data_IF_745860950473
#
_entry.id   IF_745860950473
#
_cell.length_a   1.000
_cell.length_b   1.000
_cell.length_c   1.000
_cell.angle_alpha   90.00
_cell.angle_beta   90.00
_cell.angle_gamma   90.00
#
_symmetry.space_group_name_H-M   'P 1'
#
loop_
_entity.id
_entity.type
_entity.pdbx_description
1 polymer ?
#
# COMPACT_ATOMS: atom_id res chain seq x y z
N UNK A 1 38.33 4.33 49.83
CA UNK A 1 38.43 4.15 47.92
C UNK A 1 37.23 3.68 47.82
N UNK A 2 36.50 3.40 47.10
CA UNK A 2 35.43 2.91 46.41
C UNK A 2 34.19 3.51 46.75
N UNK A 3 33.39 4.44 45.43
CA UNK A 3 31.51 4.12 45.44
C UNK A 3 31.79 5.15 44.16
N UNK A 4 32.90 5.34 43.30
CA UNK A 4 32.86 6.19 41.36
C UNK A 4 32.15 4.90 40.57
N UNK A 5 32.48 3.67 40.78
CA UNK A 5 32.40 2.90 39.30
C UNK A 5 31.12 2.39 39.79
N UNK A 6 30.01 2.18 40.51
CA UNK A 6 28.36 1.30 40.41
C UNK A 6 27.58 2.37 39.06
N UNK A 7 28.17 3.63 38.59
CA UNK A 7 26.76 4.65 38.08
C UNK A 7 27.59 4.23 36.76
N UNK A 8 28.73 4.62 36.77
CA UNK A 8 29.46 4.33 35.11
C UNK A 8 28.86 3.26 34.35
N UNK A 9 28.81 1.72 35.27
CA UNK A 9 28.71 0.71 34.76
C UNK A 9 26.92 0.01 33.86
N UNK A 10 26.38 1.58 34.96
CA UNK A 10 24.68 1.28 34.29
C UNK A 10 24.37 2.08 33.53
N UNK A 11 25.39 3.35 33.09
CA UNK A 11 25.68 4.41 32.14
C UNK A 11 25.84 3.33 30.64
N UNK A 12 26.98 2.75 30.91
CA UNK A 12 27.58 2.26 29.43
C UNK A 12 26.77 0.86 29.53
N UNK A 13 25.68 0.31 30.54
CA UNK A 13 24.89 -0.57 29.57
C UNK A 13 23.75 -0.22 29.20
N UNK A 14 23.63 1.37 29.55
CA UNK A 14 22.15 1.94 28.55
C UNK A 14 22.18 2.34 27.06
N UNK A 15 24.02 3.27 27.08
CA UNK A 15 24.33 3.16 25.91
C UNK A 15 24.62 2.31 25.14
N UNK A 16 24.94 1.03 25.81
CA UNK A 16 25.35 -0.43 25.05
C UNK A 16 23.29 -0.90 24.38
N UNK A 17 22.99 -0.54 25.23
CA UNK A 17 21.44 -0.92 24.72
C UNK A 17 20.61 -0.01 23.38
N UNK A 18 21.01 1.29 23.97
CA UNK A 18 20.88 2.06 22.35
C UNK A 18 21.64 2.25 21.11
N UNK A 19 22.60 1.15 21.67
CA UNK A 19 23.37 1.32 19.89
C UNK A 19 23.03 0.27 19.05
N UNK A 20 22.15 -0.84 19.54
CA UNK A 20 22.03 -1.94 18.31
C UNK A 20 20.46 -1.78 17.82
N UNK A 21 19.86 -0.79 17.85
CA UNK A 21 18.59 -0.07 17.12
C UNK A 21 18.88 0.42 15.77
N UNK A 22 20.14 -0.02 14.78
CA UNK A 22 19.98 0.21 13.33
C UNK A 22 19.26 -0.82 13.03
N UNK A 23 17.92 -0.61 13.07
CA UNK A 23 16.87 -1.25 12.29
C UNK A 23 17.17 -0.58 10.68
N UNK A 24 17.77 -1.16 9.76
CA UNK A 24 17.67 -0.69 8.16
C UNK A 24 16.28 -1.33 7.81
N UNK A 25 15.55 -0.16 7.74
CA UNK A 25 14.72 -0.41 7.17
C UNK A 25 14.59 -1.08 5.54
N UNK A 26 14.73 -2.19 5.32
CA UNK A 26 15.34 -1.95 3.30
C UNK A 26 13.75 -1.90 2.83
N UNK A 27 13.71 -1.12 2.59
CA UNK A 27 12.61 -0.68 1.27
C UNK A 27 11.67 -1.89 0.79
N UNK A 28 12.57 -2.19 -0.01
CA UNK A 28 11.74 -3.87 -0.39
C UNK A 28 10.83 -4.50 0.52
N UNK A 29 9.87 -4.53 0.36
CA UNK A 29 8.45 -5.22 0.45
C UNK A 29 8.37 -6.62 0.01
N UNK A 30 9.42 -6.53 -0.97
CA UNK A 30 9.84 -8.24 -1.71
C UNK A 30 10.77 -8.76 -1.71
N UNK A 31 11.50 -9.96 -0.77
CA UNK A 31 11.74 -10.61 -0.59
C UNK A 31 12.20 -11.97 -1.76
N UNK A 32 12.74 -12.15 -2.67
CA UNK A 32 12.79 -12.81 -3.57
C UNK A 32 14.15 -13.66 -3.22
N UNK A 33 14.11 -14.92 -3.27
CA UNK A 33 15.19 -16.16 -3.28
C UNK A 33 15.10 -17.61 -3.82
N UNK A 34 16.29 -17.97 -4.47
CA UNK A 34 15.89 -19.07 -5.33
C UNK A 34 15.77 -20.58 -4.38
N UNK A 35 14.02 -21.22 -4.15
CA UNK A 35 14.59 -22.43 -3.39
C UNK A 35 15.46 -23.73 -3.93
N UNK A 36 14.72 -24.75 -3.65
CA UNK A 36 14.66 -25.84 -3.98
C UNK A 36 13.77 -26.08 -4.97
N UNK A 37 14.11 -27.54 -6.08
CA UNK A 37 13.38 -27.65 -7.78
C UNK A 37 13.17 -25.72 -8.45
N UNK A 38 14.29 -25.40 -8.42
CA UNK A 38 13.88 -23.48 -9.01
C UNK A 38 12.39 -23.24 -8.72
N UNK A 39 11.99 -23.48 -7.91
CA UNK A 39 10.93 -22.41 -6.90
C UNK A 39 11.43 -20.89 -6.78
N UNK A 40 10.78 -20.21 -6.92
CA UNK A 40 10.82 -18.93 -6.41
C UNK A 40 10.52 -19.08 -5.35
N UNK A 41 11.24 -18.53 -4.11
CA UNK A 41 10.65 -18.38 -2.80
C UNK A 41 10.39 -16.62 -2.28
N UNK A 42 9.02 -16.35 -2.24
CA UNK A 42 8.79 -15.24 -2.22
C UNK A 42 8.45 -14.96 -0.18
N UNK A 43 8.90 -14.02 0.05
CA UNK A 43 8.66 -13.51 1.54
C UNK A 43 8.38 -11.74 1.51
N UNK A 44 7.21 -11.57 2.45
CA UNK A 44 6.62 -10.55 2.47
C UNK A 44 6.55 -10.06 3.86
N UNK A 45 6.04 -9.11 4.31
CA UNK A 45 5.80 -8.51 5.27
C UNK A 45 4.41 -8.13 5.55
N UNK A 46 3.21 -8.63 5.72
CA UNK A 46 1.86 -8.67 5.67
C UNK A 46 1.29 -8.73 7.19
N UNK A 47 0.34 -8.06 7.02
CA UNK A 47 -1.35 -7.83 8.39
C UNK A 47 -1.92 -9.32 8.06
N UNK A 48 -2.95 -9.57 8.61
CA UNK A 48 -4.37 -10.09 8.19
C UNK A 48 -5.10 -9.46 7.50
N UNK A 49 -5.68 -10.18 6.94
CA UNK A 49 -6.47 -8.99 5.16
C UNK A 49 -5.84 -8.27 4.59
N UNK A 50 -4.50 -8.30 4.83
CA UNK A 50 -4.23 -8.29 3.04
C UNK A 50 -4.21 -9.15 1.98
N UNK A 51 -4.21 -8.29 0.83
CA UNK A 51 -4.74 -9.13 -0.22
C UNK A 51 -2.95 -9.03 -1.30
N UNK A 52 -2.69 -10.48 -1.92
CA UNK A 52 -1.34 -10.95 -2.77
C UNK A 52 -1.94 -10.89 -3.74
N UNK A 53 -1.44 -10.61 -5.26
CA UNK A 53 -2.00 -10.86 -5.79
C UNK A 53 -1.02 -11.09 -7.13
N UNK A 54 -0.82 -12.19 -8.13
CA UNK A 54 0.10 -12.25 -9.43
C UNK A 54 -0.60 -11.98 -10.52
N UNK A 55 -0.36 -11.23 -11.30
CA UNK A 55 -1.29 -10.46 -12.72
C UNK A 55 -0.31 -10.65 -13.73
N UNK A 56 -0.85 -10.86 -14.97
CA UNK A 56 -0.07 -10.42 -16.09
C UNK A 56 -0.10 -8.96 -16.70
N UNK A 57 0.09 -8.76 -17.97
CA UNK A 57 0.14 -7.24 -18.44
C UNK A 57 -1.23 -6.83 -18.75
N UNK A 58 -2.50 -7.63 -18.78
CA UNK A 58 -3.65 -6.92 -19.03
C UNK A 58 -4.12 -7.06 -17.69
N UNK A 59 -3.69 -7.17 -16.90
CA UNK A 59 -4.20 -7.10 -15.00
C UNK A 59 -5.05 -8.10 -14.66
N UNK A 60 -5.08 -9.61 -15.51
CA UNK A 60 -5.79 -10.73 -15.35
C UNK A 60 -4.98 -10.97 -14.27
N UNK A 61 -5.72 -11.67 -12.76
CA UNK A 61 -5.42 -12.51 -11.81
C UNK A 61 -5.15 -13.75 -12.33
N UNK A 62 -3.33 -14.50 -11.83
CA UNK A 62 -3.25 -15.66 -11.87
C UNK A 62 -3.22 -16.02 -10.55
N UNK A 63 -2.76 -15.67 -9.73
CA UNK A 63 -2.78 -16.04 -8.57
C UNK A 63 -3.52 -15.17 -7.19
N UNK A 64 -4.05 -15.58 -6.25
CA UNK A 64 -5.01 -14.46 -5.22
C UNK A 64 -4.70 -15.17 -3.88
N UNK A 65 -4.30 -14.77 -2.88
CA UNK A 65 -5.05 -15.60 -1.51
C UNK A 65 -4.48 -14.01 -0.47
N UNK A 66 -6.20 -13.75 -0.03
CA UNK A 66 -6.06 -13.57 1.27
C UNK A 66 -5.41 -13.47 2.77
N UNK A 67 -4.23 -12.63 3.31
CA UNK A 67 -3.79 -13.18 3.93
C UNK A 67 -4.63 -13.41 5.20
N UNK A 68 -4.19 -13.84 6.25
CA UNK A 68 -4.79 -14.96 7.09
C UNK A 68 -3.69 -14.88 8.84
N UNK A 69 -2.68 -14.02 8.34
CA UNK A 69 -1.68 -13.77 9.48
C UNK A 69 -1.13 -12.27 9.36
N UNK A 70 -0.13 -12.47 10.16
CA UNK A 70 0.74 -11.44 10.19
C UNK A 70 1.79 -12.13 11.10
N UNK A 71 2.95 -10.82 10.19
CA UNK A 71 4.78 -10.88 9.96
C UNK A 71 4.77 -11.63 8.32
N UNK A 72 5.90 -12.19 8.53
CA UNK A 72 6.25 -12.72 7.33
C UNK A 72 5.79 -13.80 6.61
N UNK A 73 5.16 -13.43 5.84
CA UNK A 73 4.28 -14.80 4.95
C UNK A 73 5.84 -15.22 3.58
N UNK A 74 5.96 -16.39 3.88
CA UNK A 74 6.78 -16.81 2.66
C UNK A 74 5.88 -18.16 1.62
N UNK A 75 5.94 -17.60 0.69
CA UNK A 75 5.60 -18.82 -0.50
C UNK A 75 6.08 -18.59 -1.47
N UNK A 76 6.29 -20.30 -1.87
CA UNK A 76 7.06 -21.01 -3.06
C UNK A 76 6.26 -21.06 -4.25
N UNK A 77 6.74 -20.25 -5.78
CA UNK A 77 6.14 -20.11 -7.05
C UNK A 77 7.02 -20.78 -8.20
N UNK A 78 6.26 -21.64 -8.91
CA UNK A 78 7.54 -22.12 -9.96
C UNK A 78 6.51 -21.14 -10.82
N UNK A 79 7.55 -20.26 -11.13
CA UNK A 79 7.18 -19.15 -12.35
C UNK A 79 7.72 -19.04 -13.41
N UNK A 80 8.46 -20.60 -13.56
CA UNK A 80 8.94 -20.48 -14.69
C UNK A 80 7.62 -21.31 -16.03
N UNK A 81 7.02 -21.94 -15.30
CA UNK A 81 6.05 -22.24 -16.19
C UNK A 81 4.91 -21.33 -16.51
N UNK A 82 5.06 -20.17 -16.33
CA UNK A 82 4.13 -18.84 -16.97
C UNK A 82 4.68 -18.85 -18.52
N UNK A 83 3.94 -18.55 -19.77
CA UNK A 83 4.46 -18.06 -20.93
C UNK A 83 5.19 -16.76 -20.61
N UNK A 84 5.82 -16.52 -22.12
CA UNK A 84 6.97 -15.72 -21.80
C UNK A 84 6.04 -14.55 -21.84
N UNK A 85 5.90 -13.12 -21.19
CA UNK A 85 5.74 -12.09 -20.80
C UNK A 85 5.98 -11.35 -19.47
N UNK A 86 4.91 -10.03 -19.44
CA UNK A 86 5.26 -9.25 -18.74
C UNK A 86 4.27 -9.43 -17.33
N UNK A 87 4.63 -9.73 -16.11
CA UNK A 87 3.66 -10.06 -14.54
C UNK A 87 4.17 -9.31 -13.83
N UNK A 88 3.10 -9.57 -12.83
CA UNK A 88 3.07 -8.25 -11.30
C UNK A 88 3.25 -9.07 -10.38
N UNK A 89 3.61 -8.70 -9.22
CA UNK A 89 3.44 -9.14 -8.22
C UNK A 89 2.40 -7.69 -7.40
N UNK A 90 1.26 -8.35 -6.57
CA UNK A 90 1.06 -6.92 -6.24
C UNK A 90 0.73 -7.01 -4.69
N UNK A 91 1.16 -6.34 -4.16
CA UNK A 91 0.51 -6.45 -2.01
C UNK A 91 -0.34 -5.65 -2.23
N UNK A 92 -1.56 -5.57 -1.73
CA UNK A 92 -2.55 -4.62 -1.23
C UNK A 92 -3.03 -4.73 -0.12
N UNK A 93 -2.40 -3.64 0.46
CA UNK A 93 -2.66 -3.06 2.29
C UNK A 93 -4.03 -2.05 2.88
N UNK A 94 -3.94 -1.96 3.99
CA UNK A 94 -4.74 -0.87 4.05
C UNK A 94 -4.35 0.45 3.72
N UNK A 95 -3.49 0.46 3.50
CA UNK A 95 -3.11 2.42 3.45
C UNK A 95 -2.10 2.61 1.99
N UNK A 96 -1.84 1.37 1.64
CA UNK A 96 -0.50 1.33 0.45
C UNK A 96 -0.72 0.36 -0.35
N UNK A 97 -0.33 0.16 -2.19
CA UNK A 97 -0.42 -1.35 -2.65
C UNK A 97 1.11 -1.38 -3.40
N UNK A 98 2.04 -1.93 -2.80
CA UNK A 98 3.15 -2.14 -3.46
C UNK A 98 3.07 -3.26 -4.70
N UNK A 99 3.49 -2.81 -6.01
CA UNK A 99 3.83 -3.80 -6.86
C UNK A 99 5.02 -3.47 -7.61
N UNK A 100 5.85 -5.60 -8.05
CA UNK A 100 6.87 -4.98 -8.31
C UNK A 100 6.95 -6.28 -9.74
N UNK A 101 7.05 -5.89 -10.77
CA UNK A 101 7.43 -6.31 -12.35
C UNK A 101 8.39 -7.41 -11.94
N UNK A 102 7.99 -8.51 -12.76
CA UNK A 102 8.56 -9.24 -13.16
C UNK A 102 8.59 -9.95 -14.67
N UNK A 103 9.46 -10.17 -15.49
CA UNK A 103 9.22 -10.91 -16.69
C UNK A 103 9.28 -12.51 -16.82
N UNK A 104 8.86 -12.58 -17.77
CA UNK A 104 9.11 -14.57 -17.76
C UNK A 104 9.52 -14.35 -19.85
N UNK A 105 11.07 -15.03 -19.80
CA UNK A 105 10.91 -14.96 -21.10
C UNK A 105 11.86 -16.22 -21.20
N UNK A 106 11.58 -17.41 -22.39
CA UNK A 106 11.90 -18.66 -22.61
C UNK A 106 12.63 -19.47 -20.87
N UNK A 107 11.29 -19.55 -20.81
CA UNK A 107 11.37 -20.04 -19.05
C UNK A 107 12.34 -19.74 -17.89
N UNK A 108 12.88 -18.78 -17.98
CA UNK A 108 13.29 -17.52 -17.12
C UNK A 108 12.74 -16.20 -16.50
N UNK A 109 12.73 -16.41 -15.12
CA UNK A 109 12.17 -15.42 -14.76
C UNK A 109 13.61 -14.22 -14.62
N UNK A 110 12.88 -12.79 -14.57
CA UNK A 110 14.01 -11.93 -14.09
C UNK A 110 12.84 -11.08 -13.28
N UNK A 111 13.45 -10.80 -12.34
CA UNK A 111 12.86 -9.69 -11.23
C UNK A 111 13.16 -8.16 -11.52
N UNK A 112 12.16 -7.16 -11.97
CA UNK A 112 12.91 -5.93 -12.07
C UNK A 112 12.47 -5.22 -10.63
N UNK A 113 13.24 -5.27 -9.16
CA UNK A 113 13.06 -4.36 -8.30
C UNK A 113 13.00 -3.08 -7.94
N UNK A 114 13.89 -2.36 -8.68
CA UNK A 114 14.39 -1.54 -9.35
C UNK A 114 13.10 -0.44 -9.93
N UNK A 115 12.00 -1.45 -10.82
CA UNK A 115 10.94 -0.85 -11.15
C UNK A 115 9.66 -1.26 -9.84
N UNK A 116 9.91 -1.91 -9.29
CA UNK A 116 8.94 -1.23 -8.06
C UNK A 116 8.36 -0.23 -7.27
N UNK A 117 7.03 -0.24 -7.62
CA UNK A 117 6.29 0.87 -6.85
C UNK A 117 5.12 0.88 -5.79
N UNK A 118 5.52 1.89 -5.40
CA UNK A 118 4.17 1.76 -3.76
C UNK A 118 3.22 3.17 -3.96
N UNK A 119 1.68 2.95 -4.36
CA UNK A 119 0.96 3.34 -4.52
C UNK A 119 0.07 3.80 -2.93
N UNK A 120 0.14 4.73 -2.51
CA UNK A 120 -0.20 5.02 -1.32
C UNK A 120 -1.95 5.40 -1.29
N UNK A 121 -2.91 4.84 -0.60
CA UNK A 121 -4.30 5.10 -1.16
C UNK A 121 -4.71 6.27 -0.77
N UNK A 122 -5.46 7.12 -0.85
CA UNK A 122 -6.29 8.46 -0.43
C UNK A 122 -6.90 7.83 0.90
N UNK A 123 -6.61 9.12 1.80
CA UNK A 123 -8.09 8.32 3.07
C UNK A 123 -8.93 9.25 3.73
N UNK A 124 -9.90 8.88 4.05
CA UNK A 124 -10.52 10.24 4.47
C UNK A 124 -10.98 10.68 6.23
N UNK A 125 -11.52 11.63 6.62
CA UNK A 125 -11.73 11.50 8.12
C UNK A 125 -12.76 12.46 8.20
N UNK A 126 -13.87 12.57 8.41
CA UNK A 126 -14.95 13.23 8.99
C UNK A 126 -15.03 13.64 9.71
N UNK A 127 -15.10 14.98 10.42
CA UNK A 127 -14.97 15.47 11.83
C UNK A 127 -16.26 16.66 11.47
N UNK A 128 -17.85 16.79 11.89
CA UNK A 128 -18.82 16.96 12.08
C UNK A 128 -19.17 16.95 10.23
N UNK A 129 -18.86 18.78 9.55
CA UNK A 129 -19.22 18.95 8.15
C UNK A 129 -18.29 19.33 7.59
N UNK A 130 -16.97 18.75 8.08
CA UNK A 130 -15.66 18.94 7.34
C UNK A 130 -15.13 17.05 7.06
N UNK A 131 -15.11 17.40 5.49
CA UNK A 131 -14.45 16.22 5.38
C UNK A 131 -12.72 16.39 4.72
N UNK A 132 -11.77 15.66 5.50
CA UNK A 132 -10.59 15.75 5.07
C UNK A 132 -9.87 14.58 4.78
N UNK A 133 -9.53 14.87 2.90
CA UNK A 133 -8.86 13.84 2.47
C UNK A 133 -7.31 14.70 2.27
N UNK A 134 -6.66 13.15 2.81
CA UNK A 134 -5.14 13.12 2.91
C UNK A 134 -4.51 11.61 2.11
N UNK A 135 -3.14 12.39 1.34
CA UNK A 135 -2.59 11.27 0.73
C UNK A 135 -1.07 11.57 0.50
N UNK A 136 -0.60 10.54 0.94
CA UNK A 136 1.14 10.81 0.58
C UNK A 136 1.07 10.28 -1.19
N UNK A 137 2.04 11.12 -1.46
CA UNK A 137 2.03 11.10 -2.88
C UNK A 137 3.77 11.48 -3.08
N UNK A 138 4.77 10.38 -2.65
CA UNK A 138 5.90 10.60 -3.00
C UNK A 138 6.86 10.66 -4.76
N UNK A 139 5.92 10.04 -5.76
CA UNK A 139 6.02 10.35 -7.06
C UNK A 139 5.39 11.46 -7.57
N UNK A 140 4.69 12.40 -6.75
CA UNK A 140 3.76 13.43 -7.07
C UNK A 140 2.41 13.08 -7.72
N UNK A 141 2.25 11.83 -7.75
CA UNK A 141 1.17 11.62 -9.00
C UNK A 141 -0.27 12.27 -8.60
N UNK A 142 -1.33 12.89 -9.47
CA UNK A 142 -2.17 13.55 -9.23
C UNK A 142 -3.48 12.69 -8.55
N UNK A 143 -4.31 13.15 -8.06
CA UNK A 143 -5.30 12.84 -7.51
C UNK A 143 -6.46 13.19 -7.95
N UNK A 144 -7.70 12.77 -8.58
CA UNK A 144 -9.15 12.97 -9.42
C UNK A 144 -9.74 12.45 -7.86
N UNK A 145 -10.67 13.55 -7.25
CA UNK A 145 -11.65 13.34 -5.95
C UNK A 145 -13.10 13.69 -7.24
N UNK A 146 -14.19 12.81 -6.63
CA UNK A 146 -15.25 12.82 -6.60
C UNK A 146 -16.07 12.63 -6.02
N UNK A 147 -16.99 13.85 -5.40
CA UNK A 147 -17.94 13.48 -4.17
C UNK A 147 -19.74 13.48 -5.21
N UNK A 148 -19.78 11.76 -4.67
CA UNK A 148 -21.28 11.68 -4.91
C UNK A 148 -21.99 11.55 -3.29
N UNK A 149 -23.39 12.50 -3.90
CA UNK A 149 -24.56 12.58 -2.86
C UNK A 149 -25.54 11.32 -2.56
N UNK A 150 -26.27 10.65 -2.16
CA UNK A 150 -27.05 10.17 -2.67
C UNK A 150 -28.72 10.74 -2.16
N UNK A 151 -29.31 10.84 -3.55
CA UNK A 151 -30.46 11.52 -3.43
C UNK A 151 -31.91 10.75 -2.98
N UNK A 152 -31.82 9.28 -2.44
CA UNK A 152 -32.83 8.97 -2.16
C UNK A 152 -33.94 8.27 -2.64
N UNK A 153 -33.99 8.68 -4.17
CA UNK A 153 -35.19 8.26 -4.81
C UNK A 153 -35.40 6.96 -4.79
N UNK A 154 -36.53 6.34 -5.73
CA UNK A 154 -36.92 5.15 -5.95
C UNK A 154 -36.24 4.17 -6.27
N UNK A 155 -35.01 4.73 -7.02
CA UNK A 155 -33.90 3.64 -7.09
C UNK A 155 -32.63 4.54 -6.57
N UNK A 156 -31.70 3.94 -5.28
CA UNK A 156 -30.73 4.57 -4.58
C UNK A 156 -29.50 5.44 -6.08
N UNK A 157 -29.84 6.41 -6.30
CA UNK A 157 -28.66 7.02 -7.28
C UNK A 157 -27.91 8.09 -6.52
N UNK A 158 -26.74 7.62 -6.69
CA UNK A 158 -25.64 8.69 -6.27
C UNK A 158 -25.56 9.69 -7.54
N UNK A 159 -25.58 10.67 -7.07
CA UNK A 159 -25.75 12.03 -7.80
C UNK A 159 -24.10 12.97 -7.71
N UNK A 160 -23.24 12.78 -8.96
CA UNK A 160 -21.80 13.67 -8.64
C UNK A 160 -22.09 15.01 -8.27
N UNK A 161 -21.65 15.48 -7.20
CA UNK A 161 -21.79 17.02 -6.59
C UNK A 161 -20.53 17.67 -6.69
N UNK A 162 -19.57 16.86 -6.83
CA UNK A 162 -18.24 17.71 -7.04
C UNK A 162 -16.82 16.53 -7.25
N UNK A 163 -16.25 17.81 -8.44
CA UNK A 163 -15.03 17.20 -8.75
C UNK A 163 -14.27 17.96 -9.33
N UNK A 164 -12.78 17.39 -8.82
CA UNK A 164 -11.84 18.06 -9.11
C UNK A 164 -10.62 16.76 -9.05
N UNK A 165 -9.51 17.98 -9.68
CA UNK A 165 -7.75 17.07 -10.04
C UNK A 165 -7.17 17.88 -8.74
N UNK A 166 -6.72 17.09 -7.75
CA UNK A 166 -5.13 17.69 -7.11
C UNK A 166 -3.97 16.71 -7.65
N UNK A 167 -3.34 18.33 -7.25
CA UNK A 167 -1.66 17.72 -7.52
C UNK A 167 -0.50 17.73 -6.28
N UNK A 168 0.09 17.26 -6.12
CA UNK A 168 0.81 17.11 -4.87
C UNK A 168 1.60 18.47 -4.67
N UNK A 169 1.33 18.70 -2.99
CA UNK A 169 2.64 20.02 -2.35
C UNK A 169 2.95 19.23 -1.90
N UNK A 170 4.88 19.53 -2.40
CA UNK A 170 5.55 18.33 -1.98
C UNK A 170 5.40 17.16 -1.96
N UNK A 171 5.20 16.14 -1.04
CA UNK A 171 5.12 14.76 -0.74
C UNK A 171 3.69 14.41 -0.61
N UNK A 172 2.71 15.15 -0.45
CA UNK A 172 1.02 15.15 0.26
C UNK A 172 0.71 15.80 -0.88
N UNK A 173 -0.95 15.13 -0.58
CA UNK A 173 -2.14 15.80 -1.15
C UNK A 173 -3.05 15.83 0.41
N UNK A 174 -3.20 16.98 0.67
CA UNK A 174 -3.87 17.57 1.45
C UNK A 174 -5.49 18.26 0.95
N UNK A 175 -6.61 18.23 1.58
CA UNK A 175 -7.90 18.94 0.94
C UNK A 175 -8.72 18.85 2.28
N UNK A 176 -9.25 19.58 2.94
CA UNK A 176 -10.55 20.12 3.01
C UNK A 176 -11.77 20.18 2.53
N UNK A 177 -13.03 19.68 2.64
CA UNK A 177 -14.34 20.38 2.28
C UNK A 177 -14.93 20.58 3.10
N UNK A 178 -16.12 21.37 2.78
CA UNK A 178 -17.18 21.73 3.90
C UNK A 178 -18.50 21.04 3.22
N UNK A 179 -18.93 20.41 3.75
CA UNK A 179 -20.19 19.51 3.06
C UNK A 179 -21.47 20.66 4.21
N UNK A 180 -22.35 21.27 3.04
CA UNK A 180 -23.51 21.66 3.89
C UNK A 180 -25.16 20.75 3.79
N UNK A 181 -24.72 20.73 5.59
CA UNK A 181 -26.34 19.75 5.55
C UNK A 181 -25.88 18.52 5.22
N UNK A 182 -24.54 18.26 5.88
CA UNK A 182 -24.09 16.89 6.22
C UNK A 182 -24.70 15.72 6.95
N UNK A 183 -24.83 14.67 6.12
CA UNK A 183 -25.64 14.00 6.94
C UNK A 183 -24.87 12.08 6.53
N UNK A 184 -24.33 11.92 7.86
CA UNK A 184 -23.11 10.59 8.05
C UNK A 184 -23.91 9.33 6.69
N UNK A 185 -23.80 9.10 6.02
CA UNK A 185 -23.61 7.64 5.04
C UNK A 185 -24.29 8.13 3.75
N UNK A 186 -24.66 9.53 3.54
CA UNK A 186 -25.57 9.83 2.47
C UNK A 186 -24.23 10.40 1.16
N UNK A 187 -23.39 10.13 1.94
CA UNK A 187 -21.81 10.91 0.29
C UNK A 187 -21.36 9.30 0.55
N UNK A 188 -20.46 9.74 -0.93
CA UNK A 188 -19.08 9.01 -1.58
C UNK A 188 -18.49 9.34 -2.04
N UNK A 189 -16.97 9.39 -1.98
CA UNK A 189 -15.76 9.79 -1.95
C UNK A 189 -15.50 8.33 -3.19
N UNK A 190 -15.11 9.30 -4.36
CA UNK A 190 -14.27 8.47 -5.20
C UNK A 190 -13.24 9.03 -5.65
N UNK A 191 -11.88 8.41 -5.40
CA UNK A 191 -10.22 8.58 -5.86
C UNK A 191 -9.82 7.96 -6.79
N UNK A 192 -9.28 8.48 -7.78
CA UNK A 192 -8.48 7.88 -8.90
C UNK A 192 -7.25 8.09 -9.26
N UNK A 193 -6.35 7.51 -8.85
CA UNK A 193 -5.03 7.89 -8.66
C UNK A 193 -4.05 6.49 -9.47
N UNK A 194 -3.01 6.70 -9.97
CA UNK A 194 -1.77 5.52 -10.62
C UNK A 194 -3.15 4.64 -11.31
N UNK A 195 -4.19 4.73 -12.03
CA UNK A 195 -4.73 3.66 -12.76
C UNK A 195 -5.65 2.61 -11.69
N UNK A 196 -5.75 3.30 -10.39
CA UNK A 196 -6.39 2.60 -9.36
C UNK A 196 -7.91 3.24 -8.93
N UNK A 197 -8.81 2.65 -8.55
CA UNK A 197 -9.95 3.67 -7.87
C UNK A 197 -10.18 3.52 -6.67
N UNK A 198 -10.33 3.93 -5.57
CA UNK A 198 -10.42 3.64 -4.06
C UNK A 198 -11.92 4.14 -3.98
N UNK A 199 -12.92 3.81 -2.86
CA UNK A 199 -14.39 4.18 -2.91
C UNK A 199 -14.61 4.30 -1.38
N UNK A 200 -14.98 5.26 -0.94
CA UNK A 200 -15.23 5.39 0.51
C UNK A 200 -16.49 6.21 0.65
N UNK A 201 -17.38 5.56 1.38
CA UNK A 201 -18.73 5.96 2.25
C UNK A 201 -18.68 6.95 3.54
N UNK A 202 -19.29 7.99 3.08
CA UNK A 202 -18.97 9.02 4.45
C UNK A 202 -20.34 9.21 4.85
#
# INVERSE_FOLDING_TARGET
MKNAMNNSKKVLLMVALLATVIGYANDNTFFIRKGEANKTLLSIDVKEGNLFTIKDENGIILYKDFIEQTGIYTQGFDLTALPDGDYFFELDKDMEITIMPFTVYSNKVTFEKENSKTIFKPSTRVKDDMVFVNRLSMNQAPVEIRIYFNSGGAFTSYELIHSEILTSEGNYIRKVYKIKDFTKGDYKIVYKTEGKTFVEFI
#
